data_IF_263450491319
#
_entry.id   IF_263450491319
#
_cell.length_a   1.000
_cell.length_b   1.000
_cell.length_c   1.000
_cell.angle_alpha   90.00
_cell.angle_beta   90.00
_cell.angle_gamma   90.00
#
_symmetry.space_group_name_H-M   'P 1'
#
loop_
_entity.id
_entity.type
_entity.pdbx_description
1 polymer ?
#
# COMPACT_ATOMS: atom_id res chain seq x y z
N UNK A 1 -12.23 4.76 -6.97
CA UNK A 1 -12.64 5.00 -5.61
C UNK A 1 -13.70 3.70 -5.48
N UNK A 2 -13.33 3.28 -4.00
CA UNK A 2 -13.21 2.20 -2.75
C UNK A 2 -12.68 1.07 -3.66
N UNK A 3 -11.20 1.04 -2.78
CA UNK A 3 -10.53 -0.49 -2.77
C UNK A 3 -11.67 -1.13 -1.53
N UNK A 4 -12.60 -1.42 -1.47
CA UNK A 4 -12.97 -2.67 -0.34
C UNK A 4 -12.01 -3.61 0.34
N UNK A 5 -11.49 -3.37 1.08
CA UNK A 5 -11.05 -3.64 2.73
C UNK A 5 -12.06 -4.23 3.31
N UNK A 6 -12.73 -4.92 2.97
CA UNK A 6 -13.62 -5.49 4.14
C UNK A 6 -12.48 -6.41 5.07
N UNK A 7 -12.88 -5.43 6.43
CA UNK A 7 -12.34 -5.56 7.34
C UNK A 7 -12.96 -7.15 8.06
N UNK A 8 -11.81 -8.00 8.01
CA UNK A 8 -12.13 -9.19 8.43
C UNK A 8 -11.07 -9.78 9.59
N UNK A 9 -11.25 -10.01 10.88
CA UNK A 9 -10.17 -10.22 12.12
C UNK A 9 -9.25 -10.84 11.87
N UNK A 10 -8.68 -10.75 11.14
CA UNK A 10 -7.12 -10.95 10.87
C UNK A 10 -6.48 -11.39 9.12
N UNK A 11 -5.76 -10.40 8.99
CA UNK A 11 -4.75 -9.80 7.78
C UNK A 11 -6.46 -9.89 6.55
N UNK A 12 -6.18 -8.72 6.22
CA UNK A 12 -7.11 -7.96 4.82
C UNK A 12 -7.05 -8.93 3.84
N UNK A 13 -8.33 -9.23 3.37
CA UNK A 13 -8.81 -10.09 1.81
C UNK A 13 -8.45 -8.90 1.09
N UNK A 14 -7.26 -8.68 0.17
CA UNK A 14 -7.20 -7.69 -1.31
C UNK A 14 -8.06 -8.27 -2.26
N UNK A 15 -9.54 -8.55 -2.80
CA UNK A 15 -10.52 -8.69 -3.83
C UNK A 15 -10.83 -7.48 -4.56
N UNK A 16 -10.30 -7.52 -6.15
CA UNK A 16 -10.91 -6.83 -7.19
C UNK A 16 -11.91 -5.48 -6.95
N UNK A 17 -11.88 -4.26 -7.72
CA UNK A 17 -11.32 -4.17 -9.04
C UNK A 17 -12.20 -2.84 -9.26
N UNK A 18 -11.04 -1.65 -9.70
CA UNK A 18 -11.48 -0.74 -10.88
C UNK A 18 -10.21 -0.24 -11.59
N UNK A 19 -10.27 -0.07 -12.90
CA UNK A 19 -8.88 0.51 -13.78
C UNK A 19 -7.98 0.39 -13.26
N UNK A 20 -7.15 -0.96 -14.22
CA UNK A 20 -5.82 -1.00 -14.13
C UNK A 20 -4.67 -1.38 -13.06
N UNK A 21 -5.19 -2.55 -12.21
CA UNK A 21 -4.72 -3.02 -11.40
C UNK A 21 -5.65 -4.36 -10.50
N UNK A 22 -5.80 -5.85 -11.60
CA UNK A 22 -6.54 -6.90 -10.82
C UNK A 22 -5.10 -6.69 -10.31
N UNK A 23 -5.28 -6.70 -8.83
CA UNK A 23 -4.33 -7.80 -8.10
C UNK A 23 -5.07 -9.55 -7.85
N UNK A 24 -4.34 -10.09 -8.65
CA UNK A 24 -4.51 -11.50 -7.65
C UNK A 24 -3.96 -11.87 -6.01
N UNK A 25 -4.43 -12.51 -5.38
CA UNK A 25 -3.98 -12.69 -3.78
C UNK A 25 -2.46 -13.28 -4.24
N UNK A 26 -1.98 -14.41 -5.17
CA UNK A 26 -0.85 -14.42 -5.54
C UNK A 26 0.28 -13.49 -5.66
N UNK A 27 -0.08 -12.47 -6.13
CA UNK A 27 0.91 -11.01 -6.13
C UNK A 27 1.25 -10.70 -5.33
N UNK A 28 0.35 -10.96 -4.25
CA UNK A 28 0.51 -9.98 -2.81
C UNK A 28 1.95 -10.32 -1.90
N UNK A 29 2.92 -10.16 -1.46
CA UNK A 29 4.22 -10.27 -1.39
C UNK A 29 4.22 -9.65 -0.06
N UNK A 30 3.82 -8.88 0.73
CA UNK A 30 3.86 -8.38 1.92
C UNK A 30 2.07 -7.20 1.97
N UNK A 31 1.64 -7.29 3.36
CA UNK A 31 0.88 -6.01 3.93
C UNK A 31 1.56 -6.03 5.19
N UNK A 32 1.34 -4.39 5.36
CA UNK A 32 1.45 -3.58 6.33
C UNK A 32 0.57 -2.42 6.80
N UNK A 33 -0.13 -2.16 7.94
CA UNK A 33 -0.85 -1.87 8.28
C UNK A 33 -0.28 -0.81 9.51
N UNK A 34 -0.02 0.58 9.67
CA UNK A 34 0.16 1.06 10.71
C UNK A 34 -0.27 2.20 11.00
N UNK A 35 -0.53 3.02 12.53
CA UNK A 35 -1.59 4.16 13.15
C UNK A 35 -0.84 4.91 12.48
N UNK A 36 -1.21 6.12 13.06
CA UNK A 36 -0.63 8.27 12.67
C UNK A 36 0.57 7.69 13.36
N UNK A 37 1.03 6.91 14.69
CA UNK A 37 2.49 7.43 15.05
C UNK A 37 3.73 6.07 14.55
N UNK A 38 3.07 5.65 13.64
CA UNK A 38 3.82 4.82 12.48
C UNK A 38 3.86 3.19 13.17
N UNK A 39 3.45 2.89 14.37
CA UNK A 39 2.88 1.91 15.49
C UNK A 39 2.59 0.81 14.43
N UNK A 40 2.95 -0.38 14.43
CA UNK A 40 2.42 -1.72 13.68
C UNK A 40 1.13 -2.20 13.81
N UNK A 41 0.20 -2.21 13.96
CA UNK A 41 -1.51 -2.55 13.43
C UNK A 41 -1.31 -3.51 12.89
N UNK A 42 -1.06 -3.85 11.77
CA UNK A 42 -0.90 -5.08 11.17
C UNK A 42 0.58 -5.47 10.29
N UNK A 43 1.22 -6.62 10.20
CA UNK A 43 1.89 -7.22 9.14
C UNK A 43 2.17 -8.29 8.55
N UNK A 44 2.29 -8.99 7.49
CA UNK A 44 2.59 -10.27 6.69
C UNK A 44 3.45 -9.67 6.00
N UNK A 45 4.14 -11.14 5.50
CA UNK A 45 5.20 -11.01 4.18
C UNK A 45 6.35 -10.57 4.53
N UNK A 46 6.22 -9.75 3.24
CA UNK A 46 7.98 -9.24 3.20
C UNK A 46 7.70 -8.17 3.98
N UNK A 47 6.64 -7.20 4.74
CA UNK A 47 6.72 -5.98 5.19
C UNK A 47 6.62 -6.26 7.25
N UNK A 48 7.91 -5.21 7.56
CA UNK A 48 7.78 -5.90 8.66
C UNK A 48 7.66 -4.13 9.26
N UNK A 49 7.47 -4.32 10.84
CA UNK A 49 7.33 -3.05 11.67
C UNK A 49 8.52 -2.29 11.40
N UNK A 50 9.43 -2.50 11.17
CA UNK A 50 10.38 -1.33 10.80
C UNK A 50 10.30 -0.50 9.63
N UNK A 51 9.66 -0.74 8.75
CA UNK A 51 9.17 0.28 7.57
C UNK A 51 7.55 0.92 8.15
N UNK A 52 6.94 0.80 9.46
CA UNK A 52 5.84 1.85 9.67
C UNK A 52 6.08 3.28 9.29
N UNK A 53 7.22 3.70 10.50
CA UNK A 53 7.77 5.12 10.37
C UNK A 53 7.88 5.80 9.06
N UNK A 54 8.64 5.40 8.07
CA UNK A 54 8.75 5.29 6.86
C UNK A 54 7.41 5.66 6.08
N UNK A 55 6.74 4.70 5.80
CA UNK A 55 5.37 4.82 5.00
C UNK A 55 4.75 6.13 5.74
N UNK A 56 4.29 6.34 6.93
CA UNK A 56 3.77 7.28 7.63
C UNK A 56 4.72 8.73 7.11
N UNK A 57 5.68 8.90 7.30
CA UNK A 57 6.38 9.97 6.54
C UNK A 57 6.50 10.53 5.26
N UNK A 58 6.63 9.18 4.50
CA UNK A 58 6.25 9.33 2.93
C UNK A 58 5.13 9.62 2.75
N UNK A 59 3.68 9.34 3.21
CA UNK A 59 2.37 10.06 3.20
C UNK A 59 2.42 11.71 3.51
N UNK A 60 2.88 11.70 4.95
CA UNK A 60 2.95 13.37 5.08
C UNK A 60 3.98 13.80 4.13
N UNK A 61 4.86 13.51 3.85
CA UNK A 61 5.41 14.17 2.63
C UNK A 61 4.75 14.28 1.41
N UNK A 62 3.58 13.28 0.83
CA UNK A 62 2.98 13.19 -0.17
C UNK A 62 1.96 14.43 0.03
N UNK A 63 1.51 14.95 1.32
CA UNK A 63 0.58 15.60 1.82
C UNK A 63 0.89 16.90 1.29
N UNK A 64 1.88 17.19 1.46
CA UNK A 64 3.05 18.29 2.01
C UNK A 64 2.91 18.99 -0.19
N UNK A 65 3.32 18.27 -0.80
CA UNK A 65 2.61 18.06 -1.97
C UNK A 65 1.86 18.83 -2.72
N UNK A 66 0.48 17.85 -2.11
CA UNK A 66 -0.88 17.94 -2.34
C UNK A 66 -1.32 18.86 -1.48
N UNK A 67 -1.35 19.76 -0.53
CA UNK A 67 -2.64 20.41 0.11
C UNK A 67 -3.62 20.57 0.54
N UNK A 68 -4.38 20.65 -1.17
CA UNK A 68 -5.84 20.93 -1.16
C UNK A 68 -6.14 18.96 -1.83
N UNK A 69 -5.72 17.82 -1.45
CA UNK A 69 -6.28 16.61 -1.59
C UNK A 69 -6.31 16.28 0.06
N UNK A 70 -7.18 15.44 0.50
CA UNK A 70 -7.30 14.49 1.59
C UNK A 70 -6.45 13.48 1.55
N UNK A 71 -5.75 13.29 2.53
CA UNK A 71 -4.80 12.51 2.65
C UNK A 71 -5.12 11.08 2.31
N UNK A 72 -6.02 10.64 2.32
CA UNK A 72 -7.42 9.38 2.04
C UNK A 72 -6.96 9.36 0.64
N UNK A 73 -6.91 10.14 -0.10
CA UNK A 73 -7.15 9.91 -1.43
C UNK A 73 -5.28 10.14 -2.04
N UNK A 74 -4.57 10.27 -1.40
CA UNK A 74 -3.07 10.51 -1.45
C UNK A 74 -2.34 8.81 -1.91
N UNK A 75 -2.12 8.38 -3.12
CA UNK A 75 -1.32 7.16 -2.87
C UNK A 75 0.12 6.93 -3.67
N UNK A 76 0.49 6.57 -2.54
CA UNK A 76 2.03 6.85 -3.16
C UNK A 76 2.76 5.31 -3.98
N UNK A 77 2.83 5.32 -5.15
CA UNK A 77 4.09 4.03 -5.56
C UNK A 77 5.65 4.38 -5.81
N UNK A 78 5.85 2.84 -5.49
CA UNK A 78 7.42 2.66 -5.22
C UNK A 78 7.70 1.64 -6.22
N UNK A 79 7.99 1.41 -7.50
CA UNK A 79 8.32 0.42 -8.39
C UNK A 79 9.43 0.38 -8.41
N UNK A 80 9.97 -0.84 -8.15
CA UNK A 80 11.36 -1.76 -8.37
C UNK A 80 11.37 -2.09 -9.71
N UNK A 81 12.41 -2.19 -10.01
CA UNK A 81 13.18 -2.11 -11.56
C UNK A 81 13.00 -3.81 -11.45
N UNK A 82 12.71 -4.39 -10.66
CA UNK A 82 12.55 -6.65 -10.36
C UNK A 82 10.90 -6.39 -10.90
N UNK A 83 9.85 -5.63 -11.30
CA UNK A 83 8.96 -5.28 -11.23
C UNK A 83 7.91 -5.64 -10.22
N UNK A 84 8.88 -5.59 -8.85
CA UNK A 84 7.75 -5.36 -7.32
C UNK A 84 7.41 -3.82 -7.50
N UNK A 85 6.19 -3.67 -6.88
CA UNK A 85 5.72 -2.64 -6.59
C UNK A 85 5.27 -2.53 -4.90
N UNK A 86 5.39 -1.39 -4.46
CA UNK A 86 5.19 -1.02 -3.25
C UNK A 86 3.87 -0.03 -3.20
N UNK A 87 2.90 -0.05 -2.72
CA UNK A 87 1.48 0.87 -3.06
C UNK A 87 1.16 1.01 -1.54
N UNK A 88 1.48 2.39 -1.23
CA UNK A 88 1.11 2.99 0.33
C UNK A 88 -0.28 3.95 0.24
N UNK A 89 -1.29 4.07 0.98
CA UNK A 89 -2.25 4.32 1.08
C UNK A 89 -2.85 5.08 2.61
N UNK A 90 -3.65 5.95 3.13
CA UNK A 90 -4.35 6.25 3.89
C UNK A 90 -5.52 5.96 4.06
N UNK A 91 -6.36 4.83 5.26
CA UNK A 91 -7.29 4.44 4.97
C UNK A 91 -7.85 5.10 6.73
N UNK A 92 -9.07 6.03 6.77
CA UNK A 92 -9.12 6.62 8.24
C UNK A 92 -8.26 6.80 8.94
N UNK A 93 -7.63 6.06 9.90
CA UNK A 93 -6.74 6.30 10.94
C UNK A 93 -5.50 5.52 10.26
N UNK A 94 -5.40 4.75 9.82
CA UNK A 94 -4.51 3.59 9.09
C UNK A 94 -3.58 3.96 7.96
N UNK A 95 -2.64 3.74 8.28
CA UNK A 95 -1.62 3.81 6.91
C UNK A 95 -1.79 2.22 6.41
N UNK A 96 -1.80 2.21 5.10
CA UNK A 96 -1.78 0.45 4.41
C UNK A 96 -0.53 0.62 3.90
N UNK A 97 0.32 -0.27 3.57
CA UNK A 97 1.64 -0.40 2.57
C UNK A 97 1.06 -1.62 2.03
N UNK A 98 1.44 -1.75 0.54
CA UNK A 98 0.92 -3.55 0.16
C UNK A 98 2.05 -3.48 -1.31
N UNK A 99 2.97 -4.45 -0.50
CA UNK A 99 4.01 -5.08 -1.59
C UNK A 99 3.87 -5.93 -2.52
N UNK A 100 3.62 -6.13 -3.68
CA UNK A 100 3.48 -6.81 -4.99
C UNK A 100 4.30 -6.63 -5.94
N UNK A 101 4.34 -8.22 -6.76
CA UNK A 101 5.04 -8.43 -7.85
C UNK A 101 4.07 -7.41 -9.45
N UNK A 102 4.44 -6.46 -9.68
CA UNK A 102 3.61 -6.31 -11.02
C UNK A 102 4.29 -6.65 -12.41
N UNK A 103 4.05 -7.58 -12.77
CA UNK A 103 4.41 -8.68 -13.88
C UNK A 103 4.66 -7.42 -14.96
N UNK A 104 4.42 -6.55 -15.45
CA UNK A 104 4.77 -5.82 -16.22
C UNK A 104 5.85 -5.23 -16.57
N UNK A 105 6.99 -5.50 -15.90
CA UNK A 105 8.63 -5.66 -16.30
C UNK A 105 9.11 -6.39 -17.09
N UNK A 106 8.63 -7.21 -18.05
CA UNK A 106 8.95 -8.02 -18.82
C UNK A 106 8.89 -7.41 -20.22
N UNK A 107 8.79 -5.91 -20.33
CA UNK A 107 9.22 -5.75 -21.54
C UNK A 107 10.85 -4.43 -21.49
N UNK A 108 11.79 -5.23 -21.70
CA UNK A 108 13.19 -4.74 -21.91
C UNK A 108 13.97 -5.98 -22.80
N UNK A 109 13.53 -5.36 -24.28
CA UNK A 109 13.88 -6.54 -25.39
C UNK A 109 15.40 -5.83 -25.34
#
# INVERSE_FOLDING_TARGET
>A
MLLQFKNFSGCMEVSGVRANFRVSKEQVKGVLCVDESGLNVCSRGTLSNAAGDAAVDLLKLASNLEPNLPMSSIVIELTGIDGSALSMTKQGVLTTAIHRIDRKSRDFD
#
